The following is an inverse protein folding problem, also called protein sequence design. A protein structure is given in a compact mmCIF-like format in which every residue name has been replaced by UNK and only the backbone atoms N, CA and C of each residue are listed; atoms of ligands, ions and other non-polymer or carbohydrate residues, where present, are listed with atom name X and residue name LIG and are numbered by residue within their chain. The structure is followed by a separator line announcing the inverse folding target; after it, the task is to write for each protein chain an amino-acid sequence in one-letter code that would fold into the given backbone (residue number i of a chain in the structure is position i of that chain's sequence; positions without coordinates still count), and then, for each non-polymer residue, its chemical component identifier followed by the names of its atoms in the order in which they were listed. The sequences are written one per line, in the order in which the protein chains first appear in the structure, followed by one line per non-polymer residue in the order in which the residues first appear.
data_IF_784183305068
#
_entry.id   IF_784183305068
#
_cell.length_a   1.000
_cell.length_b   1.000
_cell.length_c   1.000
_cell.angle_alpha   90.00
_cell.angle_beta   90.00
_cell.angle_gamma   90.00
#
_symmetry.space_group_name_H-M   'P 1'
#
loop_
_entity.id
_entity.type
_entity.pdbx_description
1 polymer ?
#
# COMPACT_ATOMS: atom_id res chain seq x y z
N UNK A 1 -23.86 5.48 -55.96
CA UNK A 1 -22.73 5.07 -55.68
C UNK A 1 -21.87 5.63 -54.76
N UNK A 2 -22.63 4.98 -53.14
CA UNK A 2 -22.10 5.42 -51.74
C UNK A 2 -20.81 5.07 -51.23
N UNK A 3 -19.97 6.20 -50.68
CA UNK A 3 -19.11 5.64 -49.74
C UNK A 3 -18.43 7.06 -49.31
N UNK A 4 -19.93 7.06 -48.20
CA UNK A 4 -19.22 8.51 -47.13
C UNK A 4 -18.27 8.17 -46.23
N UNK A 5 -17.11 9.04 -46.28
CA UNK A 5 -16.19 8.64 -45.74
C UNK A 5 -16.73 9.64 -44.32
N UNK A 6 -16.12 9.52 -42.66
CA UNK A 6 -16.81 9.43 -41.63
C UNK A 6 -15.48 8.82 -40.99
N UNK A 7 -14.61 9.57 -40.59
CA UNK A 7 -13.98 8.83 -38.96
C UNK A 7 -13.98 9.46 -38.03
N UNK A 8 -14.80 8.90 -37.69
CA UNK A 8 -15.30 9.80 -35.75
C UNK A 8 -15.01 8.28 -34.98
N UNK A 9 -13.42 8.17 -34.70
CA UNK A 9 -12.77 7.65 -33.04
C UNK A 9 -11.48 7.37 -33.13
N UNK A 10 -10.64 8.26 -32.17
CA UNK A 10 -10.40 7.10 -31.13
C UNK A 10 -10.34 8.60 -30.60
N UNK A 11 -11.15 8.64 -29.76
CA UNK A 11 -11.44 8.91 -28.06
C UNK A 11 -11.42 8.42 -26.98
N UNK A 12 -11.53 7.10 -27.20
CA UNK A 12 -12.21 6.61 -26.17
C UNK A 12 -11.15 5.73 -25.55
N UNK A 13 -9.79 4.72 -25.98
CA UNK A 13 -8.87 4.13 -25.81
C UNK A 13 -8.01 5.21 -25.14
N UNK A 14 -7.81 6.03 -25.56
CA UNK A 14 -6.83 7.17 -24.59
C UNK A 14 -7.20 7.67 -23.41
N UNK A 15 -8.64 7.75 -23.00
CA UNK A 15 -9.08 7.74 -21.46
C UNK A 15 -9.23 6.91 -20.64
N UNK A 16 -9.16 5.95 -21.00
CA UNK A 16 -8.90 4.55 -20.34
C UNK A 16 -7.98 4.20 -19.97
N UNK A 17 -6.50 4.67 -20.74
CA UNK A 17 -4.89 4.41 -20.60
C UNK A 17 -4.90 5.81 -19.19
N UNK A 18 -5.39 7.25 -19.16
CA UNK A 18 -5.41 7.89 -18.59
C UNK A 18 -5.72 7.74 -17.01
N UNK A 19 -7.45 6.71 -17.00
CA UNK A 19 -7.60 6.62 -15.60
C UNK A 19 -6.73 5.29 -15.18
N UNK A 20 -6.61 4.73 -15.56
CA UNK A 20 -5.76 3.20 -15.02
C UNK A 20 -4.08 4.14 -14.32
N UNK A 21 -3.41 4.91 -15.56
CA UNK A 21 -2.51 5.37 -15.08
C UNK A 21 -2.13 6.44 -14.19
N UNK A 22 -3.68 6.95 -13.77
CA UNK A 22 -3.70 7.87 -12.78
C UNK A 22 -4.45 6.99 -11.27
N UNK A 23 -4.56 5.81 -11.29
CA UNK A 23 -4.90 5.37 -10.50
C UNK A 23 -4.16 4.28 -9.81
N UNK A 24 -3.24 3.96 -10.75
CA UNK A 24 -1.71 3.42 -10.32
C UNK A 24 -1.08 4.55 -9.66
N UNK A 25 -0.70 5.75 -10.54
CA UNK A 25 0.00 6.67 -9.52
C UNK A 25 -0.32 7.11 -8.42
N UNK A 26 -1.63 7.20 -7.89
CA UNK A 26 -2.38 6.55 -6.27
C UNK A 26 -2.52 5.86 -5.61
N UNK A 27 -2.15 4.85 -6.26
CA UNK A 27 -1.70 3.40 -5.48
C UNK A 27 -0.36 3.64 -5.11
N UNK A 28 0.52 4.12 -5.71
CA UNK A 28 2.26 4.35 -5.66
C UNK A 28 2.59 4.80 -4.57
N UNK A 29 1.52 6.45 -4.35
CA UNK A 29 1.54 7.43 -3.75
C UNK A 29 1.50 7.27 -2.71
N UNK A 30 0.30 6.08 -2.02
CA UNK A 30 0.24 5.29 -0.83
C UNK A 30 1.04 4.75 -0.57
N UNK A 31 1.73 4.16 -1.03
CA UNK A 31 3.02 3.12 -0.63
C UNK A 31 4.57 3.58 -0.49
N UNK A 32 4.00 4.78 -0.73
CA UNK A 32 5.68 6.05 -0.50
C UNK A 32 5.50 6.96 0.65
N UNK A 33 5.97 5.99 1.80
CA UNK A 33 6.66 6.99 3.33
C UNK A 33 7.72 7.90 3.06
N UNK A 34 6.99 9.27 2.75
CA UNK A 34 8.27 10.22 2.77
C UNK A 34 8.66 11.33 4.03
N UNK A 35 9.65 10.82 4.04
CA UNK A 35 10.75 11.00 5.71
C UNK A 35 11.00 12.30 5.42
N UNK A 36 11.09 13.38 6.52
CA UNK A 36 12.13 14.16 6.51
C UNK A 36 13.21 13.89 7.39
N UNK A 37 14.12 15.10 7.58
CA UNK A 37 15.64 14.45 8.05
C UNK A 37 15.46 13.88 9.78
N UNK A 38 14.37 14.28 10.51
CA UNK A 38 14.41 14.14 11.50
C UNK A 38 13.59 12.67 11.66
N UNK A 39 12.43 12.17 10.98
CA UNK A 39 12.32 11.42 10.73
C UNK A 39 13.18 9.69 10.38
N UNK A 40 13.48 10.22 9.02
CA UNK A 40 14.85 9.12 9.05
C UNK A 40 15.31 8.74 9.74
N UNK A 41 16.24 9.40 10.67
CA UNK A 41 16.99 9.05 11.44
C UNK A 41 16.24 8.59 12.73
N UNK A 42 15.15 8.87 13.22
CA UNK A 42 14.08 8.31 14.25
C UNK A 42 14.11 6.46 13.28
N UNK A 43 13.86 6.50 12.26
CA UNK A 43 13.39 4.97 12.06
C UNK A 43 14.93 4.28 11.50
N UNK A 44 16.01 5.13 11.07
CA UNK A 44 17.33 4.35 10.77
C UNK A 44 17.89 3.66 12.42
N UNK A 45 17.54 4.65 13.14
CA UNK A 45 17.82 4.33 14.75
C UNK A 45 17.16 2.91 15.48
N UNK A 46 16.26 3.48 14.68
CA UNK A 46 15.40 1.90 15.68
C UNK A 46 15.80 0.87 15.10
N UNK A 47 15.62 0.50 13.40
CA UNK A 47 16.71 -0.17 12.28
C UNK A 47 17.50 -0.86 13.25
N UNK A 48 18.81 0.01 13.38
CA UNK A 48 19.74 -0.19 13.60
C UNK A 48 19.68 -1.17 15.10
N UNK A 49 19.18 0.00 16.08
CA UNK A 49 19.00 -0.45 17.39
C UNK A 49 17.64 -0.54 18.00
N UNK A 50 17.03 -1.76 17.51
CA UNK A 50 15.56 -2.29 17.72
C UNK A 50 15.44 -2.25 19.42
N UNK A 51 14.18 -1.42 19.49
CA UNK A 51 13.91 -1.03 21.16
C UNK A 51 13.26 -2.99 21.48
N UNK A 52 13.53 -2.97 22.84
CA UNK A 52 12.79 -4.09 23.26
C UNK A 52 10.96 -3.75 23.29
N UNK A 53 10.51 -4.55 22.98
CA UNK A 53 8.46 -4.76 23.16
C UNK A 53 8.56 -3.84 24.56
N UNK A 54 7.29 -2.99 24.66
CA UNK A 54 6.74 -3.12 26.07
C UNK A 54 5.99 -4.14 26.26
N UNK A 55 5.56 -3.59 28.13
CA UNK A 55 4.74 -4.57 28.66
C UNK A 55 3.10 -4.64 27.42
N UNK A 56 3.00 -3.81 27.27
CA UNK A 56 1.27 -3.88 26.21
C UNK A 56 1.36 -4.72 24.94
N UNK A 57 2.85 -4.57 24.07
CA UNK A 57 2.68 -5.42 23.24
C UNK A 57 3.18 -7.01 23.61
N UNK A 58 3.62 -7.41 24.23
CA UNK A 58 4.10 -8.42 24.73
C UNK A 58 2.73 -9.15 25.23
N UNK A 59 1.90 -8.44 26.24
CA UNK A 59 0.56 -8.88 26.64
C UNK A 59 -0.15 -9.29 25.24
N UNK A 60 -0.42 -8.29 24.35
CA UNK A 60 -0.87 -9.00 23.00
C UNK A 60 -0.71 -9.65 22.46
N UNK A 61 0.98 -9.79 22.18
CA UNK A 61 1.34 -10.90 21.59
C UNK A 61 0.97 -12.68 22.02
N UNK A 62 1.24 -12.89 23.56
CA UNK A 62 0.20 -13.60 24.52
C UNK A 62 -0.45 -14.05 24.21
N UNK A 63 -2.00 -12.98 24.28
CA UNK A 63 -2.84 -13.22 23.77
C UNK A 63 -3.40 -13.91 22.57
N UNK A 64 -2.58 -13.00 21.31
CA UNK A 64 -2.49 -14.00 20.08
C UNK A 64 -2.51 -15.21 20.24
N UNK A 65 -1.12 -15.47 20.97
CA UNK A 65 -0.75 -16.89 20.73
C UNK A 65 -1.51 -17.70 21.36
N UNK A 66 -2.40 -17.69 22.18
CA UNK A 66 -3.67 -18.44 22.87
C UNK A 66 -4.80 -18.60 21.87
N UNK A 67 -5.25 -17.40 20.75
CA UNK A 67 -6.01 -17.74 20.84
C UNK A 67 -5.96 -18.53 19.42
N UNK A 68 -4.96 -18.26 18.52
CA UNK A 68 -4.46 -19.38 17.64
C UNK A 68 -4.07 -20.59 18.20
N UNK A 69 -3.58 -20.98 19.09
CA UNK A 69 -3.64 -22.42 19.48
C UNK A 69 -4.81 -23.42 20.18
N UNK A 70 -5.46 -22.60 20.56
CA UNK A 70 -7.01 -22.87 21.38
C UNK A 70 -7.81 -23.31 19.97
N UNK A 71 -7.33 -22.44 18.89
CA UNK A 71 -8.53 -22.92 17.34
C UNK A 71 -7.74 -23.84 16.81
N UNK A 72 -6.21 -24.26 17.23
CA UNK A 72 -5.77 -25.37 16.60
C UNK A 72 -5.86 -26.83 17.09
N UNK A 73 -6.38 -26.94 18.41
CA UNK A 73 -6.86 -27.69 19.44
C UNK A 73 -8.30 -28.30 19.08
N UNK A 74 -8.92 -27.65 18.23
CA UNK A 74 -10.26 -28.30 17.90
C UNK A 74 -10.57 -28.64 16.60
#
# INVERSE_FOLDING_TARGET
MDTVSNPKKPAKAKQDSAAVDKANAILEQDRIINLDLEAARIVFDAIANPPQPNAALTRAMERRKELLEDNSAR
#
